data_IF_256115122003
#
_entry.id   IF_256115122003
#
_cell.length_a   1.000
_cell.length_b   1.000
_cell.length_c   1.000
_cell.angle_alpha   90.00
_cell.angle_beta   90.00
_cell.angle_gamma   90.00
#
_symmetry.space_group_name_H-M   'P 1'
#
loop_
_entity.id
_entity.type
_entity.pdbx_description
1 polymer ?
#
# COMPACT_ATOMS: atom_id res chain seq x y z
N UNK A 1 -3.54 21.99 21.74
CA UNK A 1 -4.47 22.51 20.23
C UNK A 1 -5.42 20.71 19.64
N UNK A 2 -6.80 20.70 20.21
CA UNK A 2 -7.49 19.87 19.76
C UNK A 2 -7.27 19.04 18.35
N UNK A 3 -6.37 17.85 18.48
CA UNK A 3 -6.49 17.12 17.05
C UNK A 3 -8.36 16.17 17.06
N UNK A 4 -8.71 17.72 16.18
CA UNK A 4 -10.13 16.99 15.50
C UNK A 4 -9.40 16.44 14.33
N UNK A 5 -8.84 15.00 14.61
CA UNK A 5 -9.63 13.72 13.42
C UNK A 5 -10.74 13.93 13.59
N UNK A 6 -11.56 14.87 13.24
CA UNK A 6 -13.36 14.62 13.18
C UNK A 6 -13.18 12.93 12.81
N UNK A 7 -13.88 12.33 12.98
CA UNK A 7 -14.30 11.10 12.31
C UNK A 7 -15.81 11.45 11.37
N UNK A 8 -15.53 12.81 10.77
CA UNK A 8 -16.14 13.08 9.52
C UNK A 8 -16.94 12.16 8.48
N UNK A 9 -16.25 10.80 8.26
CA UNK A 9 -16.48 9.53 7.60
C UNK A 9 -16.94 8.22 8.07
N UNK A 10 -16.70 7.92 9.25
CA UNK A 10 -16.47 6.19 9.51
C UNK A 10 -16.69 5.81 10.89
N UNK A 11 -16.92 4.75 11.71
CA UNK A 11 -16.53 4.12 12.71
C UNK A 11 -14.68 4.12 13.28
N UNK A 12 -14.00 4.14 13.99
CA UNK A 12 -12.79 4.00 13.75
C UNK A 12 -12.24 3.67 15.94
N UNK A 13 -10.69 3.94 15.84
CA UNK A 13 -10.28 4.20 17.09
C UNK A 13 -10.41 5.19 17.91
N UNK A 14 -10.62 5.70 18.62
CA UNK A 14 -10.66 7.15 19.17
C UNK A 14 -10.03 6.76 20.85
N UNK A 15 -9.27 8.20 21.20
CA UNK A 15 -9.17 9.00 22.20
C UNK A 15 -10.35 8.52 23.15
N UNK A 16 -10.53 7.81 24.35
CA UNK A 16 -11.61 7.32 25.00
C UNK A 16 -11.97 8.32 26.50
N UNK A 17 -12.99 8.85 26.26
CA UNK A 17 -13.16 10.34 27.35
C UNK A 17 -13.55 9.39 28.67
N UNK A 18 -13.14 8.10 29.08
CA UNK A 18 -13.52 7.19 30.12
C UNK A 18 -12.31 6.64 30.32
N UNK A 19 -11.80 6.49 32.01
CA UNK A 19 -10.88 6.23 32.31
C UNK A 19 -11.20 4.83 33.71
N UNK A 20 -12.03 3.95 33.24
CA UNK A 20 -12.31 2.77 34.00
C UNK A 20 -11.28 1.61 33.19
N UNK A 21 -11.22 0.27 33.67
CA UNK A 21 -10.29 -0.53 34.17
C UNK A 21 -10.36 -1.15 32.41
N UNK A 22 -11.50 -1.24 31.83
CA UNK A 22 -11.62 -2.12 30.68
C UNK A 22 -11.06 -0.46 29.35
N UNK A 23 -11.25 0.86 29.51
CA UNK A 23 -10.05 1.51 28.68
C UNK A 23 -9.13 0.96 27.94
N UNK A 24 -9.44 0.86 26.48
CA UNK A 24 -8.10 0.55 25.94
C UNK A 24 -7.06 2.08 25.53
N UNK A 25 -7.56 3.15 24.68
CA UNK A 25 -6.72 4.33 24.79
C UNK A 25 -7.43 5.81 25.16
N UNK A 26 -6.56 5.65 26.16
CA UNK A 26 -7.09 6.89 26.96
C UNK A 26 -6.45 8.40 26.59
N UNK A 27 -5.22 7.89 25.96
CA UNK A 27 -4.20 9.51 25.47
C UNK A 27 -3.67 8.68 23.81
N UNK A 28 -3.20 10.33 23.23
CA UNK A 28 -2.76 10.28 21.91
C UNK A 28 -1.88 8.94 21.79
N UNK A 29 -2.07 8.21 20.79
CA UNK A 29 -0.89 7.28 20.91
C UNK A 29 0.18 7.26 20.14
N UNK A 30 0.70 8.37 19.71
CA UNK A 30 1.85 9.29 19.14
C UNK A 30 2.72 9.88 20.95
N UNK A 31 2.03 10.06 21.81
CA UNK A 31 2.01 10.77 22.87
C UNK A 31 2.46 9.42 23.90
N UNK A 32 1.46 8.42 23.77
CA UNK A 32 2.32 7.31 24.63
C UNK A 32 3.83 6.67 23.92
N UNK A 33 3.63 6.64 23.07
CA UNK A 33 4.71 6.16 22.15
C UNK A 33 6.15 7.15 22.85
N UNK A 34 6.04 8.56 22.61
CA UNK A 34 6.89 9.03 22.70
C UNK A 34 7.50 8.88 24.39
N UNK A 35 6.23 8.96 25.22
CA UNK A 35 6.54 8.65 26.77
C UNK A 35 7.40 7.21 27.07
N UNK A 36 7.34 6.67 26.01
CA UNK A 36 7.28 4.97 26.36
C UNK A 36 6.89 4.39 27.12
N UNK A 37 5.33 4.73 27.07
CA UNK A 37 3.72 4.43 28.04
C UNK A 37 3.55 3.31 27.12
N UNK A 38 3.63 2.18 26.55
CA UNK A 38 3.52 0.71 26.25
C UNK A 38 3.84 -0.06 26.13
N UNK A 39 2.07 -0.73 26.32
CA UNK A 39 1.42 -1.57 26.90
C UNK A 39 3.20 -3.23 27.30
N UNK A 40 3.42 -3.49 26.25
CA UNK A 40 4.74 -4.62 26.52
C UNK A 40 5.71 -3.86 25.67
N UNK A 41 7.09 -4.50 25.93
CA UNK A 41 8.48 -4.11 25.06
C UNK A 41 8.61 -5.66 24.37
N UNK A 42 8.13 -5.68 23.57
CA UNK A 42 8.52 -6.92 22.87
C UNK A 42 9.13 -6.74 21.19
N UNK A 43 10.11 -7.40 21.27
CA UNK A 43 10.55 -7.17 19.63
C UNK A 43 9.36 -7.11 18.85
N UNK A 44 9.84 -5.94 17.66
CA UNK A 44 8.46 -5.84 16.54
C UNK A 44 9.00 -5.83 15.15
N UNK A 45 8.55 -6.84 14.03
CA UNK A 45 8.90 -6.75 13.07
C UNK A 45 7.45 -6.10 12.35
N UNK A 46 8.29 -4.75 11.95
CA UNK A 46 6.93 -4.35 10.62
C UNK A 46 7.27 -4.03 9.24
N UNK A 47 6.55 -3.83 8.15
CA UNK A 47 6.73 -3.96 6.93
C UNK A 47 5.97 -2.93 5.95
N UNK A 48 6.32 -2.83 4.66
CA UNK A 48 5.19 -2.43 3.70
C UNK A 48 5.89 -2.97 2.27
N UNK A 49 4.46 -2.78 1.48
CA UNK A 49 4.72 -3.05 -0.42
C UNK A 49 5.75 -1.72 -0.38
N UNK A 50 6.15 -1.68 -1.94
CA UNK A 50 7.52 -1.36 -2.13
C UNK A 50 6.03 0.04 -3.12
N UNK A 51 5.18 -0.38 -2.83
CA UNK A 51 4.05 0.88 -3.39
C UNK A 51 2.77 0.53 -3.04
N UNK A 52 2.79 1.01 -1.68
CA UNK A 52 1.32 0.78 -0.94
C UNK A 52 0.01 1.35 -1.35
N UNK A 53 0.55 2.73 -2.20
CA UNK A 53 -0.62 3.44 -2.47
C UNK A 53 -1.54 2.96 -3.74
N UNK A 54 -0.84 2.65 -4.56
CA UNK A 54 -1.37 1.53 -5.49
C UNK A 54 -2.91 1.07 -5.02
N UNK A 55 -3.35 1.02 -3.83
CA UNK A 55 -4.59 0.43 -3.42
C UNK A 55 -6.11 1.24 -3.41
N UNK A 56 -5.37 2.60 -3.13
CA UNK A 56 -6.43 3.24 -3.18
C UNK A 56 -6.44 4.45 -4.57
N UNK A 57 -5.30 4.60 -5.05
CA UNK A 57 -5.16 4.68 -6.52
C UNK A 57 -6.02 3.81 -7.58
N UNK A 58 -5.78 2.47 -7.39
CA UNK A 58 -6.78 1.70 -8.23
C UNK A 58 -8.70 1.52 -7.96
N UNK A 59 -8.84 1.80 -6.37
CA UNK A 59 -10.35 2.26 -6.35
C UNK A 59 -10.36 3.67 -6.71
N UNK A 60 -10.17 4.85 -7.05
CA UNK A 60 -9.71 5.88 -7.67
C UNK A 60 -10.26 5.23 -9.02
N UNK A 61 -9.25 4.96 -9.51
CA UNK A 61 -9.20 4.69 -11.14
C UNK A 61 -10.50 3.64 -11.58
N UNK A 62 -11.08 2.58 -10.52
CA UNK A 62 -12.23 2.00 -11.00
C UNK A 62 -13.30 3.19 -11.85
N UNK A 63 -13.73 4.37 -11.07
CA UNK A 63 -14.36 5.26 -11.15
C UNK A 63 -14.25 6.48 -12.08
N UNK A 64 -13.03 6.51 -12.43
CA UNK A 64 -12.54 7.73 -13.58
C UNK A 64 -11.52 7.12 -14.44
N UNK A 65 -11.69 7.32 -15.54
CA UNK A 65 -11.25 6.65 -16.84
C UNK A 65 -9.78 6.03 -16.67
N UNK A 66 -8.59 7.25 -16.62
CA UNK A 66 -7.24 7.09 -16.98
C UNK A 66 -7.08 8.07 -15.34
N UNK A 67 -5.54 7.68 -14.98
CA UNK A 67 -4.59 8.52 -13.67
C UNK A 67 -4.48 9.92 -14.74
N UNK A 68 -4.27 9.96 -16.32
CA UNK A 68 -4.80 11.17 -16.76
C UNK A 68 -5.96 12.24 -16.75
N UNK A 69 -6.70 12.00 -15.98
CA UNK A 69 -7.65 12.74 -15.48
C UNK A 69 -7.65 13.07 -14.44
N UNK A 70 -7.22 12.33 -13.17
CA UNK A 70 -7.04 12.80 -11.79
C UNK A 70 -6.41 14.18 -11.64
N UNK A 71 -5.31 14.16 -12.72
CA UNK A 71 -4.34 15.31 -12.86
C UNK A 71 -4.92 16.81 -13.51
N UNK A 72 -6.41 16.56 -14.11
CA UNK A 72 -7.07 17.77 -13.99
C UNK A 72 -7.31 18.68 -13.05
N UNK A 73 -7.28 20.15 -13.44
CA UNK A 73 -7.59 20.71 -11.78
C UNK A 73 -8.54 20.98 -11.21
N UNK A 74 -9.78 20.41 -12.19
CA UNK A 74 -10.85 20.30 -11.17
C UNK A 74 -11.13 19.22 -10.33
N UNK A 75 -10.23 18.22 -10.93
CA UNK A 75 -10.85 16.57 -10.51
C UNK A 75 -9.51 16.58 -9.08
N UNK A 76 -8.12 17.02 -9.32
CA UNK A 76 -7.47 17.21 -8.13
C UNK A 76 -7.96 18.10 -7.22
N UNK A 77 -8.10 19.18 -7.24
CA UNK A 77 -9.17 20.06 -6.16
C UNK A 77 -9.98 19.62 -5.54
N UNK A 78 -10.66 18.71 -6.24
CA UNK A 78 -12.09 17.74 -5.63
C UNK A 78 -11.52 16.46 -4.86
N UNK A 79 -10.75 15.80 -5.43
CA UNK A 79 -10.03 14.55 -4.97
C UNK A 79 -8.80 14.32 -4.35
N UNK A 80 -8.20 15.04 -4.15
CA UNK A 80 -6.85 15.10 -3.32
C UNK A 80 -7.06 15.46 -1.85
N UNK A 81 -7.53 16.48 -1.73
CA UNK A 81 -7.88 16.33 0.31
C UNK A 81 -8.76 15.26 0.56
N UNK A 82 -9.44 14.31 0.18
CA UNK A 82 -9.86 13.21 0.38
C UNK A 82 -9.32 12.10 0.22
N UNK A 83 -8.52 12.08 -0.95
CA UNK A 83 -7.47 11.08 -0.65
C UNK A 83 -6.33 10.88 -0.15
N UNK A 84 -5.62 11.95 0.52
CA UNK A 84 -4.70 12.21 1.50
C UNK A 84 -5.10 12.56 2.75
N UNK A 85 -6.28 12.07 3.07
CA UNK A 85 -6.85 12.83 4.19
C UNK A 85 -6.48 14.10 5.07
N UNK A 86 -6.52 14.91 4.21
CA UNK A 86 -6.54 16.47 4.63
C UNK A 86 -7.62 16.91 4.59
N UNK A 87 -7.98 18.34 5.40
CA UNK A 87 -9.34 19.47 5.28
C UNK A 87 -8.63 20.44 3.97
N UNK A 88 -9.45 20.01 2.87
CA UNK A 88 -8.99 21.39 1.73
C UNK A 88 -9.14 22.73 2.00
N UNK A 89 -10.06 23.02 2.86
CA UNK A 89 -10.84 24.20 3.43
C UNK A 89 -9.63 25.15 4.56
N UNK A 90 -9.09 23.99 5.24
CA UNK A 90 -8.08 24.50 6.45
C UNK A 90 -6.68 24.62 5.78
N UNK A 91 -6.65 23.85 4.70
CA UNK A 91 -5.25 23.47 4.33
C UNK A 91 -5.89 24.44 2.61
N UNK A 92 -5.75 25.84 1.82
CA UNK A 92 -6.37 25.94 0.80
C UNK A 92 -5.32 25.72 -0.55
N UNK A 93 -4.01 25.89 -0.03
CA UNK A 93 -2.49 25.98 -1.13
C UNK A 93 -2.25 24.66 -0.86
N UNK A 94 -2.83 23.31 0.01
CA UNK A 94 -1.91 22.26 0.29
C UNK A 94 -1.89 21.43 -1.35
N UNK A 95 -2.85 21.21 -2.14
CA UNK A 95 -3.50 20.75 -3.42
C UNK A 95 -2.48 21.13 -4.48
N UNK A 96 -2.45 22.44 -4.35
CA UNK A 96 -1.50 23.11 -5.26
C UNK A 96 0.00 22.59 -5.38
N UNK A 97 0.24 23.15 -3.76
CA UNK A 97 1.65 22.46 -3.58
C UNK A 97 2.42 21.01 -3.34
N UNK A 98 1.33 20.31 -3.55
CA UNK A 98 1.26 19.03 -4.09
C UNK A 98 1.57 18.69 -5.14
N UNK A 99 0.96 19.15 -6.21
CA UNK A 99 1.02 19.61 -7.87
C UNK A 99 2.10 19.78 -8.37
N UNK A 100 2.63 21.21 -7.12
CA UNK A 100 4.10 21.41 -7.80
C UNK A 100 4.85 20.76 -7.32
N UNK A 101 5.04 19.88 -6.38
CA UNK A 101 5.80 19.53 -6.09
C UNK A 101 6.33 17.86 -6.56
N UNK A 102 4.82 17.31 -7.20
CA UNK A 102 4.84 16.61 -8.22
C UNK A 102 5.18 16.99 -9.85
N UNK A 103 4.92 17.43 -10.01
CA UNK A 103 5.29 18.05 -11.33
C UNK A 103 6.72 18.54 -11.65
N UNK A 104 7.53 18.65 -10.45
CA UNK A 104 8.79 19.00 -10.52
C UNK A 104 8.79 20.11 -11.15
N UNK A 105 8.21 21.33 -11.39
CA UNK A 105 8.51 22.61 -12.28
C UNK A 105 7.87 22.44 -13.49
N UNK A 106 7.69 21.06 -14.03
CA UNK A 106 6.49 20.68 -14.81
C UNK A 106 4.88 21.05 -15.48
N UNK A 107 4.37 19.85 -16.26
CA UNK A 107 3.59 19.85 -16.16
C UNK A 107 2.84 18.44 -15.83
N UNK A 108 2.31 17.98 -14.75
CA UNK A 108 1.63 16.73 -14.62
C UNK A 108 0.68 16.05 -16.03
N UNK A 109 0.05 16.96 -16.61
CA UNK A 109 -0.97 16.63 -18.14
C UNK A 109 -0.15 16.04 -19.22
N UNK A 110 1.39 16.75 -19.07
CA UNK A 110 2.04 15.77 -20.00
C UNK A 110 2.68 14.64 -20.00
N UNK A 111 2.91 14.08 -18.92
CA UNK A 111 3.03 12.58 -18.69
C UNK A 111 2.10 11.81 -19.27
N UNK A 112 2.37 10.47 -19.59
CA UNK A 112 1.84 9.70 -20.23
C UNK A 112 1.04 8.57 -19.04
N UNK A 113 -0.35 7.86 -18.81
CA UNK A 113 -0.76 7.23 -18.10
C UNK A 113 0.35 6.01 -17.46
N UNK A 114 1.31 5.17 -17.58
CA UNK A 114 2.19 4.93 -16.79
C UNK A 114 2.85 5.49 -15.86
N UNK A 115 3.50 6.85 -16.13
CA UNK A 115 4.23 8.03 -15.72
C UNK A 115 3.15 8.84 -14.55
N UNK A 116 2.06 8.80 -15.13
CA UNK A 116 0.99 9.31 -13.93
C UNK A 116 0.88 8.00 -12.58
N UNK A 117 0.76 7.12 -13.48
CA UNK A 117 0.41 6.05 -12.16
C UNK A 117 1.37 5.75 -11.36
N UNK A 118 2.82 6.06 -11.70
CA UNK A 118 3.61 5.85 -10.98
C UNK A 118 3.85 6.80 -10.11
N UNK A 119 3.76 8.23 -10.41
CA UNK A 119 3.96 9.55 -9.79
C UNK A 119 2.79 9.75 -8.71
N UNK A 120 1.24 9.22 -8.84
CA UNK A 120 0.70 9.60 -7.94
C UNK A 120 0.90 8.47 -6.69
N UNK A 121 0.89 7.06 -7.34
CA UNK A 121 0.93 5.70 -6.16
C UNK A 121 2.19 6.26 -5.38
N UNK A 122 2.93 6.54 -5.84
CA UNK A 122 3.97 7.05 -5.25
C UNK A 122 4.08 8.23 -3.82
N UNK A 123 3.30 9.20 -4.28
CA UNK A 123 2.79 10.10 -3.73
C UNK A 123 1.86 9.61 -2.09
N UNK A 124 0.98 9.18 -2.80
CA UNK A 124 -0.15 8.25 -1.72
C UNK A 124 0.85 7.39 -0.84
N UNK A 125 1.45 6.23 -1.33
CA UNK A 125 2.50 5.35 -0.59
C UNK A 125 3.67 6.21 0.33
N UNK A 126 4.00 7.36 0.43
CA UNK A 126 4.59 8.25 0.88
C UNK A 126 3.76 8.77 2.18
N UNK A 127 2.74 9.44 1.76
CA UNK A 127 1.78 10.39 2.93
C UNK A 127 1.14 9.65 3.51
N UNK A 128 0.53 8.30 3.35
CA UNK A 128 -0.15 7.54 3.95
C UNK A 128 0.24 6.53 4.61
N UNK A 129 1.48 5.69 4.29
CA UNK A 129 2.06 4.65 4.74
C UNK A 129 3.66 4.94 5.23
N UNK A 130 4.68 5.41 4.11
CA UNK A 130 6.20 5.48 5.04
C UNK A 130 6.21 6.49 5.93
N UNK A 131 5.72 7.38 5.56
CA UNK A 131 6.27 8.63 6.95
C UNK A 131 5.65 8.33 8.07
N UNK A 132 4.27 7.69 8.30
CA UNK A 132 4.27 7.31 9.91
C UNK A 132 4.88 5.59 9.78
N UNK A 133 4.90 4.87 9.04
CA UNK A 133 5.98 3.64 9.07
C UNK A 133 7.37 3.90 9.83
N UNK A 134 7.96 5.08 8.91
CA UNK A 134 9.67 5.47 9.45
C UNK A 134 9.42 6.57 10.91
N UNK A 135 8.34 7.33 10.99
CA UNK A 135 8.23 8.12 12.32
C UNK A 135 7.90 7.38 13.46
N UNK A 136 7.12 6.00 13.10
CA UNK A 136 6.68 4.95 14.42
C UNK A 136 7.81 4.38 14.77
N UNK A 137 8.82 3.73 13.77
CA UNK A 137 9.54 2.72 14.14
C UNK A 137 11.16 3.35 14.89
N UNK A 138 10.91 4.56 14.26
CA UNK A 138 11.94 5.85 15.20
C UNK A 138 12.19 5.98 16.51
N UNK A 139 10.56 5.82 16.81
CA UNK A 139 10.39 6.18 18.70
C UNK A 139 10.20 4.58 18.62
N UNK A 140 9.95 3.83 18.41
CA UNK A 140 10.07 2.37 18.88
C UNK A 140 11.27 1.79 18.98
N UNK A 141 12.13 2.08 17.95
CA UNK A 141 13.77 1.38 18.19
C UNK A 141 14.53 1.79 19.69
N UNK A 142 14.38 2.92 20.31
CA UNK A 142 14.75 2.98 21.94
C UNK A 142 13.98 2.61 22.34
N UNK A 143 12.57 1.57 22.64
CA UNK A 143 12.06 0.96 23.47
C UNK A 143 12.32 -0.71 23.52
N UNK A 144 12.67 -0.79 22.20
CA UNK A 144 12.61 -2.67 21.52
C UNK A 144 13.62 -2.98 20.78
N UNK A 145 13.85 -4.08 20.32
CA UNK A 145 14.12 -4.65 18.96
C UNK A 145 13.39 -4.52 17.97
N UNK A 146 13.49 -3.64 16.87
CA UNK A 146 12.78 -3.19 15.76
C UNK A 146 13.42 -4.17 14.07
N UNK A 147 12.06 -4.71 13.63
CA UNK A 147 12.59 -5.52 12.32
C UNK A 147 12.01 -4.72 11.38
N UNK A 148 12.43 -4.55 10.37
CA UNK A 148 11.83 -3.58 9.03
C UNK A 148 12.13 -4.42 8.06
N UNK A 149 11.18 -4.38 6.65
CA UNK A 149 11.29 -5.56 5.74
C UNK A 149 10.36 -4.72 4.90
N UNK A 150 10.77 -4.59 3.31
CA UNK A 150 10.37 -3.81 2.56
C UNK A 150 10.11 -5.22 1.29
N UNK A 151 8.99 -5.25 0.89
CA UNK A 151 8.36 -6.21 -0.02
C UNK A 151 8.44 -5.77 -1.03
N UNK A 152 9.42 -6.53 -2.20
CA UNK A 152 9.20 -5.43 -3.28
C UNK A 152 8.94 -7.06 -4.49
N UNK A 153 8.88 -7.91 -4.60
CA UNK A 153 8.60 -9.65 -5.11
C UNK A 153 7.65 -9.59 -5.68
N UNK A 154 7.73 -9.12 -7.29
CA UNK A 154 6.86 -9.17 -8.39
C UNK A 154 5.94 -10.28 -8.35
N UNK A 155 4.69 -10.48 -8.02
CA UNK A 155 4.30 -11.80 -8.20
C UNK A 155 3.33 -11.84 -9.54
N UNK A 156 2.72 -12.60 -10.05
CA UNK A 156 2.05 -12.89 -10.85
C UNK A 156 0.56 -11.88 -11.29
N UNK A 157 0.46 -11.72 -9.57
CA UNK A 157 -0.54 -10.58 -9.61
C UNK A 157 -0.93 -10.06 -8.21
N UNK A 158 -1.08 -8.22 -8.54
CA UNK A 158 -0.98 -7.63 -7.43
C UNK A 158 -2.55 -7.08 -7.17
N UNK A 159 -2.71 -6.54 -6.14
CA UNK A 159 -4.31 -6.59 -5.44
C UNK A 159 -4.56 -5.11 -6.38
N UNK A 160 -3.70 -4.67 -6.41
CA UNK A 160 -3.93 -2.78 -7.98
C UNK A 160 -4.81 -3.80 -9.02
N UNK A 161 -4.05 -4.93 -9.83
CA UNK A 161 -5.25 -5.76 -10.82
C UNK A 161 -6.55 -5.96 -10.46
N UNK A 162 -6.30 -6.84 -9.14
CA UNK A 162 -7.71 -7.16 -8.42
C UNK A 162 -8.82 -6.24 -8.42
N UNK A 163 -8.44 -4.21 -8.21
CA UNK A 163 -9.34 -3.33 -7.64
C UNK A 163 -9.79 -3.56 -9.31
N UNK A 164 -8.75 -3.11 -9.90
CA UNK A 164 -8.90 -1.96 -11.19
C UNK A 164 -9.53 -2.69 -12.31
N UNK A 165 -8.97 -3.69 -12.70
CA UNK A 165 -9.62 -4.64 -13.55
C UNK A 165 -11.03 -4.69 -13.70
N UNK A 166 -11.69 -5.27 -12.35
CA UNK A 166 -13.26 -5.49 -12.74
C UNK A 166 -13.92 -4.52 -12.77
N UNK A 167 -14.40 -3.80 -14.03
CA UNK A 167 -15.32 -2.93 -13.66
C UNK A 167 -16.89 -3.12 -13.14
N UNK A 168 -16.96 -2.16 -12.52
CA UNK A 168 -18.20 -2.15 -12.04
C UNK A 168 -19.72 -2.29 -12.67
N UNK A 169 -19.69 -1.78 -13.92
CA UNK A 169 -20.28 -2.06 -14.84
C UNK A 169 -20.72 -3.43 -15.77
N UNK A 170 -19.76 -4.25 -15.63
CA UNK A 170 -19.60 -5.38 -16.31
C UNK A 170 -20.23 -6.24 -16.11
N UNK A 171 -20.98 -6.75 -16.69
CA UNK A 171 -21.98 -8.15 -16.51
C UNK A 171 -20.35 -9.18 -16.62
N UNK A 172 -19.78 -9.18 -16.85
CA UNK A 172 -18.47 -10.33 -16.51
C UNK A 172 -18.33 -10.38 -15.20
N UNK A 173 -18.38 -11.84 -14.78
CA UNK A 173 -18.27 -11.63 -13.41
C UNK A 173 -16.36 -11.13 -12.93
N UNK A 174 -16.21 -10.72 -12.10
CA UNK A 174 -14.54 -10.34 -11.72
C UNK A 174 -13.34 -11.37 -11.57
N UNK A 175 -13.97 -12.68 -11.25
CA UNK A 175 -12.97 -13.41 -11.23
C UNK A 175 -13.06 -14.24 -12.99
N UNK A 176 -13.22 -14.11 -13.69
CA UNK A 176 -13.44 -14.39 -15.01
C UNK A 176 -12.95 -13.15 -15.43
N UNK A 177 -13.06 -12.08 -15.30
CA UNK A 177 -12.50 -10.98 -16.03
C UNK A 177 -10.60 -10.81 -15.36
N UNK A 178 -10.13 -11.54 -14.27
CA UNK A 178 -8.88 -11.02 -14.00
C UNK A 178 -8.36 -12.69 -14.19
N UNK A 179 -9.30 -13.52 -14.54
CA UNK A 179 -8.12 -15.08 -15.18
C UNK A 179 -7.87 -14.70 -16.84
N UNK A 180 -9.03 -13.61 -17.67
CA UNK A 180 -8.74 -13.41 -18.83
C UNK A 180 -7.17 -12.37 -18.74
N UNK A 181 -7.40 -12.18 -17.57
CA UNK A 181 -6.39 -10.41 -17.89
C UNK A 181 -4.84 -11.59 -17.53
N UNK A 182 -5.18 -12.40 -16.95
CA UNK A 182 -4.07 -13.25 -16.46
C UNK A 182 -3.42 -14.18 -17.63
N UNK A 183 -4.11 -14.89 -18.53
CA UNK A 183 -4.14 -15.77 -19.47
C UNK A 183 -3.20 -14.56 -20.57
N UNK A 184 -4.08 -13.14 -20.54
CA UNK A 184 -3.45 -12.26 -21.50
C UNK A 184 -1.47 -11.85 -21.07
N UNK A 185 -1.15 -11.72 -19.93
CA UNK A 185 -0.72 -11.35 -19.48
C UNK A 185 0.51 -12.19 -19.68
N UNK A 186 0.37 -13.98 -19.49
CA UNK A 186 1.03 -14.64 -19.59
C UNK A 186 1.14 -14.74 -21.04
N UNK A 187 0.61 -14.77 -22.01
CA UNK A 187 0.79 -14.49 -23.34
C UNK A 187 1.49 -13.40 -23.88
N UNK A 188 1.32 -12.25 -23.55
CA UNK A 188 2.29 -11.32 -23.90
C UNK A 188 3.69 -11.49 -23.06
N UNK A 189 3.91 -12.11 -22.14
CA UNK A 189 5.31 -12.57 -21.62
C UNK A 189 6.00 -13.74 -22.22
N UNK A 190 5.14 -14.37 -22.40
CA UNK A 190 5.96 -16.00 -22.86
C UNK A 190 5.64 -16.12 -24.33
N UNK A 191 5.17 -15.57 -25.49
CA UNK A 191 5.20 -15.29 -26.51
C UNK A 191 5.34 -14.64 -27.17
N UNK A 192 4.99 -13.21 -26.92
CA UNK A 192 5.44 -11.91 -27.24
C UNK A 192 6.48 -10.83 -26.52
N UNK A 193 6.99 -11.74 -25.42
CA UNK A 193 8.43 -10.88 -25.06
C UNK A 193 8.13 -9.21 -24.67
N UNK A 194 6.47 -9.19 -24.60
CA UNK A 194 6.79 -7.67 -24.22
C UNK A 194 6.49 -7.29 -22.98
N UNK A 195 7.69 -6.49 -22.83
CA UNK A 195 7.39 -5.86 -21.04
C UNK A 195 5.75 -5.56 -20.52
N UNK A 196 5.77 -6.06 -19.50
CA UNK A 196 4.23 -5.88 -18.25
C UNK A 196 4.94 -4.70 -17.35
N UNK A 197 3.47 -3.68 -17.81
CA UNK A 197 3.87 -2.45 -16.78
C UNK A 197 3.58 -3.22 -15.45
N UNK A 198 5.04 -2.07 -14.53
CA UNK A 198 4.63 -3.11 -13.02
C UNK A 198 4.84 -1.67 -12.28
N UNK A 199 4.23 -1.46 -11.55
CA UNK A 199 4.02 -0.17 -10.74
C UNK A 199 4.25 -0.20 -9.43
N UNK A 200 5.37 -1.55 -9.16
CA UNK A 200 5.79 -1.37 -7.74
C UNK A 200 4.65 -2.74 -7.12
N UNK A 201 4.96 -3.07 -5.64
CA UNK A 201 3.97 -3.96 -4.91
C UNK A 201 2.52 -3.10 -4.35
N UNK A 202 1.25 -3.44 -4.31
CA UNK A 202 0.36 -2.75 -3.85
C UNK A 202 0.22 -3.29 -2.62
N UNK A 203 -0.63 -2.32 -1.69
CA UNK A 203 -1.03 -2.89 0.10
C UNK A 203 -1.98 -4.13 0.07
N UNK A 204 -1.01 -4.83 0.53
CA UNK A 204 -1.67 -6.02 0.80
C UNK A 204 -1.26 -7.33 -0.55
N UNK A 205 -0.41 -7.28 -1.07
CA UNK A 205 -0.15 -7.93 -1.65
C UNK A 205 1.08 -9.08 -1.37
N UNK A 206 2.23 -8.54 -0.49
CA UNK A 206 2.27 -9.36 0.45
C UNK A 206 1.49 -10.66 0.88
N UNK A 207 0.36 -10.03 1.78
CA UNK A 207 -0.83 -10.75 2.45
C UNK A 207 -1.42 -11.80 1.60
N UNK A 208 -1.40 -11.83 0.20
CA UNK A 208 -1.78 -12.54 -0.60
C UNK A 208 -1.03 -14.01 -0.47
N UNK A 209 0.34 -13.79 -0.31
CA UNK A 209 1.26 -14.77 -0.53
C UNK A 209 1.34 -15.79 0.79
N UNK A 210 1.32 -14.99 2.50
CA UNK A 210 0.77 -15.32 3.47
C UNK A 210 -0.36 -15.98 3.74
N UNK A 211 -1.51 -15.54 3.81
CA UNK A 211 -2.70 -16.05 4.00
C UNK A 211 -3.69 -16.72 2.52
N UNK A 212 -4.52 -18.10 3.02
CA UNK A 212 -4.61 -18.30 1.89
C UNK A 212 -6.09 -17.82 2.08
N UNK A 213 -6.61 -17.66 0.66
CA UNK A 213 -8.09 -16.67 0.55
C UNK A 213 -8.57 -17.20 -0.38
N UNK A 214 -9.54 -18.55 -0.10
CA UNK A 214 -9.47 -19.37 -0.87
C UNK A 214 -10.52 -18.69 -2.64
N UNK A 215 -10.95 -17.93 -2.23
CA UNK A 215 -11.75 -17.47 -3.86
C UNK A 215 -10.60 -16.78 -4.52
N UNK A 216 -9.80 -16.83 -4.32
CA UNK A 216 -8.68 -15.74 -5.04
C UNK A 216 -7.52 -16.77 -5.31
N UNK A 217 -7.13 -17.85 -4.63
CA UNK A 217 -5.89 -19.11 -4.30
C UNK A 217 -5.49 -19.62 -5.56
N UNK A 218 -6.18 -20.34 -6.27
CA UNK A 218 -6.56 -21.04 -7.55
C UNK A 218 -6.56 -19.71 -8.81
N UNK A 219 -7.58 -19.05 -9.09
CA UNK A 219 -7.17 -17.81 -9.43
C UNK A 219 -5.95 -17.65 -9.58
N UNK A 220 -5.22 -17.41 -8.91
CA UNK A 220 -3.96 -16.04 -8.71
C UNK A 220 -2.73 -17.31 -9.30
N UNK A 221 -3.06 -18.13 -9.15
CA UNK A 221 -1.66 -19.56 -9.74
C UNK A 221 -0.96 -18.89 -8.17
N UNK A 222 -0.96 -18.97 -7.14
CA UNK A 222 0.22 -18.85 -6.34
C UNK A 222 0.93 -20.01 -6.06
N UNK A 223 0.25 -21.04 -5.98
CA UNK A 223 0.55 -22.10 -5.72
C UNK A 223 1.77 -22.94 -6.93
N UNK A 224 1.68 -21.84 -7.72
CA UNK A 224 2.89 -22.19 -9.09
C UNK A 224 3.82 -21.43 -9.15
N UNK A 225 3.76 -20.12 -9.35
CA UNK A 225 4.43 -19.05 -9.55
C UNK A 225 5.15 -18.29 -8.44
N UNK A 226 4.49 -18.04 -7.60
CA UNK A 226 4.73 -17.60 -6.14
C UNK A 226 5.25 -18.43 -4.94
N UNK A 227 5.03 -19.49 -4.96
CA UNK A 227 4.82 -20.43 -4.11
C UNK A 227 6.43 -20.28 -3.22
N UNK A 228 7.37 -20.47 -3.89
CA UNK A 228 8.90 -20.35 -3.01
C UNK A 228 8.68 -18.99 -2.55
N UNK A 229 8.16 -17.56 -2.83
CA UNK A 229 8.11 -16.38 -2.09
C UNK A 229 6.88 -16.80 -1.05
N UNK A 230 5.98 -17.07 -1.54
CA UNK A 230 5.09 -17.43 0.02
C UNK A 230 5.54 -18.25 0.80
N UNK A 231 6.42 -19.39 0.85
CA UNK A 231 7.21 -19.88 1.56
C UNK A 231 8.02 -19.19 2.16
N UNK A 232 8.81 -18.32 1.61
CA UNK A 232 9.92 -18.04 2.50
C UNK A 232 9.44 -16.44 3.37
N UNK A 233 7.89 -15.41 2.69
CA UNK A 233 7.54 -15.04 3.70
C UNK A 233 6.76 -15.70 4.98
N UNK A 234 6.51 -16.77 5.08
CA UNK A 234 5.78 -17.76 6.44
C UNK A 234 7.04 -17.77 7.23
N UNK A 235 7.74 -18.58 6.28
CA UNK A 235 9.01 -18.76 7.02
C UNK A 235 9.54 -18.03 8.16
N UNK A 236 9.41 -16.40 7.48
CA UNK A 236 10.55 -15.44 7.61
C UNK A 236 9.51 -15.01 9.32
N UNK A 237 8.48 -14.93 8.86
CA UNK A 237 7.16 -14.43 10.09
C UNK A 237 7.26 -15.93 11.22
N UNK A 238 7.69 -17.31 11.16
CA UNK A 238 7.79 -18.25 11.92
C UNK A 238 8.98 -18.31 12.78
N UNK A 239 10.05 -17.88 11.69
CA UNK A 239 11.28 -17.72 12.86
C UNK A 239 11.55 -16.39 13.23
N UNK A 240 10.87 -15.19 13.22
CA UNK A 240 10.51 -14.12 14.20
C UNK A 240 9.78 -14.73 15.40
N UNK A 241 8.89 -15.35 15.01
CA UNK A 241 7.74 -15.54 16.24
C UNK A 241 8.43 -16.57 16.89
N UNK A 242 9.87 -17.34 16.49
CA UNK A 242 10.02 -18.50 16.87
C UNK A 242 11.50 -17.98 17.80
N UNK A 243 11.78 -17.06 17.89
CA UNK A 243 12.92 -15.88 17.92
C UNK A 243 14.26 -16.83 17.53
N UNK A 244 13.77 -17.40 16.17
CA UNK A 244 15.11 -18.02 15.64
C UNK A 244 15.33 -16.96 14.59
N UNK A 245 15.43 -15.90 14.16
CA UNK A 245 15.24 -15.14 13.03
C UNK A 245 16.51 -15.09 12.78
N UNK A 246 17.40 -15.86 12.39
CA UNK A 246 18.90 -15.73 11.60
C UNK A 246 18.42 -14.41 10.27
N UNK A 247 18.62 -13.46 10.33
CA UNK A 247 18.63 -12.49 9.47
C UNK A 247 19.49 -12.82 8.08
N UNK A 248 18.69 -13.51 7.32
CA UNK A 248 19.70 -13.72 6.11
C UNK A 248 19.51 -12.28 5.37
N UNK A 249 20.55 -11.71 5.05
CA UNK A 249 21.10 -10.40 3.74
C UNK A 249 20.69 -11.13 2.67
N UNK A 250 19.49 -11.62 2.22
CA UNK A 250 18.70 -11.64 1.14
C UNK A 250 18.40 -10.11 -0.33
N UNK A 251 20.22 -9.91 -0.66
CA UNK A 251 19.98 -9.89 -1.81
C UNK A 251 19.86 -10.47 -2.93
N UNK A 252 18.42 -9.97 -3.48
CA UNK A 252 18.02 -10.94 -4.52
C UNK A 252 19.17 -10.31 -6.08
N UNK A 253 20.07 -10.45 -5.81
CA UNK A 253 20.25 -10.57 -7.30
C UNK A 253 19.62 -10.51 -8.57
N UNK A 254 19.19 -9.56 -8.91
CA UNK A 254 18.27 -9.62 -10.16
C UNK A 254 19.30 -10.20 -11.50
N UNK A 255 19.19 -11.20 -11.26
CA UNK A 255 20.35 -11.82 -12.70
C UNK A 255 18.50 -11.99 -13.17
N UNK A 256 18.08 -11.38 -13.89
CA UNK A 256 17.40 -10.92 -14.96
C UNK A 256 17.85 -9.83 -16.20
N UNK A 257 19.24 -9.77 -16.28
CA UNK A 257 19.73 -9.87 -17.61
C UNK A 257 18.92 -10.27 -18.97
N UNK A 258 18.21 -9.17 -19.50
CA UNK A 258 18.01 -8.70 -20.91
C UNK A 258 16.76 -7.49 -21.12
#
# INVERSE_FOLDING_TARGET
GENKYNNENGMGPVIENFNGPDAFLTENPWKLLEDGKIASKVPWMVGANSNEGLIFLGMYLKFIKTAKDMVVDKIWDETIPDLLFYNGKERPDASRKIKEHLSEGGDLSALNETETIQKLSTMITEKLFFKSLVDTTKLHQNLHPVYMYLFTYEGFMTIFDIIRYPSPKSWIPPELTISLKLIRDLFYKLVLRLPQERFGMSHGDDSLLMFSVPKFRSALLIDTFDFEMSQLLIKTLADFATFELVVPIFQFNSKFSV
#
